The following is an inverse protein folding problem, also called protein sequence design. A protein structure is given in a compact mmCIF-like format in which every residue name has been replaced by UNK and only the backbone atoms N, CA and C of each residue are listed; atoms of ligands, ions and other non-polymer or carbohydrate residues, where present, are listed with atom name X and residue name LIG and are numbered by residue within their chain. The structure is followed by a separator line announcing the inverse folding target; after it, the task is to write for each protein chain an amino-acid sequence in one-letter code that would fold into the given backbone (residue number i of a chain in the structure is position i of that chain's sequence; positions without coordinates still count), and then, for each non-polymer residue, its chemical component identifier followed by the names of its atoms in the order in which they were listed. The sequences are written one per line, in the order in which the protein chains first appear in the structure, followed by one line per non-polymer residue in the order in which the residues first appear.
data_IF_447120526271
#
_entry.id   IF_447120526271
#
_cell.length_a   1.000
_cell.length_b   1.000
_cell.length_c   1.000
_cell.angle_alpha   90.00
_cell.angle_beta   90.00
_cell.angle_gamma   90.00
#
_symmetry.space_group_name_H-M   'P 1'
#
loop_
_entity.id
_entity.type
_entity.pdbx_description
1 polymer ?
#
# COMPACT_ATOMS: atom_id res chain seq x y z
N UNK A 1 -16.05 -27.95 -1.61
CA UNK A 1 -15.56 -27.26 -0.17
C UNK A 1 -16.70 -26.47 -0.16
N UNK A 2 -17.86 -26.76 0.79
CA UNK A 2 -18.99 -25.56 1.37
C UNK A 2 -18.95 -24.92 2.54
N UNK A 3 -19.61 -23.46 1.86
CA UNK A 3 -19.08 -22.26 2.61
C UNK A 3 -19.75 -21.77 3.70
N UNK A 4 -19.75 -22.84 4.72
CA UNK A 4 -20.05 -22.56 5.96
C UNK A 4 -19.43 -22.80 7.00
N UNK A 5 -17.63 -22.59 7.07
CA UNK A 5 -16.71 -23.02 7.59
C UNK A 5 -16.04 -21.40 8.14
N UNK A 6 -16.66 -20.49 8.07
CA UNK A 6 -15.64 -19.25 8.56
C UNK A 6 -15.66 -18.98 10.14
N UNK A 7 -16.46 -19.28 10.93
CA UNK A 7 -16.69 -19.33 12.41
C UNK A 7 -15.19 -20.35 13.39
N UNK A 8 -14.62 -21.08 12.38
CA UNK A 8 -13.70 -22.14 12.51
C UNK A 8 -11.98 -21.09 12.09
N UNK A 9 -12.16 -20.51 11.77
CA UNK A 9 -10.85 -19.76 11.03
C UNK A 9 -10.02 -18.71 11.95
N UNK A 10 -8.52 -18.67 12.34
CA UNK A 10 -8.22 -18.18 13.13
C UNK A 10 -8.11 -16.35 12.59
N UNK A 11 -7.84 -15.65 13.53
CA UNK A 11 -8.68 -14.34 13.52
C UNK A 11 -7.71 -13.63 12.62
N UNK A 12 -5.76 -13.59 12.31
CA UNK A 12 -5.40 -13.34 11.50
C UNK A 12 -6.00 -13.08 9.99
N UNK A 13 -6.66 -14.29 9.16
CA UNK A 13 -7.19 -14.52 8.23
C UNK A 13 -9.14 -13.75 8.25
N UNK A 14 -9.40 -13.46 9.03
CA UNK A 14 -10.64 -13.03 8.52
C UNK A 14 -10.49 -11.60 8.50
N UNK A 15 -11.76 -10.93 8.36
CA UNK A 15 -11.74 -9.46 8.14
C UNK A 15 -11.23 -8.95 9.00
N UNK A 16 -10.55 -7.56 8.53
CA UNK A 16 -9.08 -6.64 9.38
C UNK A 16 -10.21 -6.05 10.33
N UNK A 17 -11.40 -5.60 10.03
CA UNK A 17 -12.42 -5.17 11.25
C UNK A 17 -12.45 -5.39 11.95
N UNK A 18 -12.83 -7.13 12.15
CA UNK A 18 -13.16 -8.10 13.06
C UNK A 18 -11.28 -8.11 13.99
N UNK A 19 -10.57 -8.37 13.15
CA UNK A 19 -8.98 -8.71 14.00
C UNK A 19 -8.56 -6.73 14.87
N UNK A 20 -9.39 -6.11 14.24
CA UNK A 20 -9.06 -4.35 14.79
C UNK A 20 -10.10 -4.73 16.43
N UNK A 21 -11.25 -5.19 15.82
CA UNK A 21 -12.40 -4.94 17.34
C UNK A 21 -12.09 -6.08 18.13
N UNK A 22 -11.28 -7.21 18.08
CA UNK A 22 -10.48 -8.00 18.78
C UNK A 22 -9.44 -8.17 19.53
N UNK A 23 -8.84 -6.67 19.09
CA UNK A 23 -7.37 -6.16 19.27
C UNK A 23 -7.54 -5.60 20.95
N UNK A 24 -6.91 -6.27 22.06
CA UNK A 24 -6.91 -5.48 23.42
C UNK A 24 -5.60 -5.49 23.47
N UNK A 25 -5.42 -3.85 24.39
CA UNK A 25 -4.42 -3.65 24.91
C UNK A 25 -2.96 -3.51 23.38
N UNK A 26 -3.34 -3.15 22.71
CA UNK A 26 -2.42 -3.10 21.85
C UNK A 26 -2.09 -2.02 21.48
N UNK A 27 -0.45 -1.89 21.14
CA UNK A 27 0.67 -0.53 21.37
C UNK A 27 0.09 -0.11 19.83
N UNK A 28 -1.02 0.80 19.26
CA UNK A 28 -1.45 1.60 18.28
C UNK A 28 0.05 2.84 18.21
N UNK A 29 0.65 2.69 16.96
CA UNK A 29 1.85 3.71 16.80
C UNK A 29 1.20 5.35 16.52
N UNK A 30 -0.31 5.40 16.25
CA UNK A 30 -1.16 6.55 16.43
C UNK A 30 -1.87 6.61 17.78
N UNK A 31 -1.82 5.48 18.35
CA UNK A 31 -2.78 5.93 19.71
C UNK A 31 -4.36 5.94 19.48
N UNK A 32 -4.68 5.44 18.46
CA UNK A 32 -5.60 4.48 18.06
C UNK A 32 -5.42 3.82 17.05
N UNK A 33 -6.73 2.82 17.18
CA UNK A 33 -6.95 1.97 16.25
C UNK A 33 -7.29 2.08 14.74
N UNK A 34 -6.65 2.08 13.60
CA UNK A 34 -7.31 2.44 12.00
C UNK A 34 -8.77 2.17 11.73
N UNK A 35 -8.80 3.68 10.47
CA UNK A 35 -10.67 3.18 9.95
C UNK A 35 -10.31 3.16 8.76
N UNK A 36 -10.90 2.04 8.46
CA UNK A 36 -11.21 1.29 7.02
C UNK A 36 -12.09 1.41 5.94
N UNK A 37 -12.71 2.50 6.51
CA UNK A 37 -14.02 2.49 5.64
C UNK A 37 -13.99 3.09 4.24
N UNK A 38 -12.99 3.94 4.11
CA UNK A 38 -12.71 4.18 2.53
C UNK A 38 -12.23 2.91 2.17
N UNK A 39 -11.05 2.65 2.72
CA UNK A 39 -10.67 1.49 1.66
C UNK A 39 -11.90 0.38 1.43
N UNK A 40 -12.61 -0.13 2.27
CA UNK A 40 -13.92 -0.85 1.51
C UNK A 40 -14.62 -0.55 0.83
N UNK A 41 -15.26 0.91 0.92
CA UNK A 41 -15.62 1.71 -0.02
C UNK A 41 -15.12 1.30 -1.86
N UNK A 42 -13.55 1.67 -1.45
CA UNK A 42 -12.67 1.08 -2.81
C UNK A 42 -12.82 0.41 -3.61
N UNK A 43 -12.66 -0.69 -2.46
CA UNK A 43 -12.98 -2.38 -3.17
C UNK A 43 -14.42 -2.95 -3.25
N UNK A 44 -15.43 -2.34 -2.83
CA UNK A 44 -16.37 -2.49 -3.33
C UNK A 44 -16.81 -1.62 -4.49
N UNK A 45 -16.31 -0.92 -5.03
CA UNK A 45 -16.20 -0.41 -6.42
C UNK A 45 -15.32 -1.01 -7.17
N UNK A 46 -14.21 -1.36 -7.22
CA UNK A 46 -13.12 -0.97 -8.38
C UNK A 46 -12.82 -2.14 -8.29
N UNK A 47 -13.02 -2.96 -7.00
CA UNK A 47 -12.37 -4.21 -7.20
C UNK A 47 -12.23 -5.23 -8.36
N UNK A 48 -11.46 -5.90 -8.93
CA UNK A 48 -12.28 -6.79 -10.30
C UNK A 48 -12.50 -8.13 -9.83
N UNK A 49 -12.49 -8.54 -8.72
CA UNK A 49 -12.68 -9.90 -7.97
C UNK A 49 -13.48 -9.70 -6.91
N UNK A 50 -14.87 -10.95 -6.93
CA UNK A 50 -15.45 -11.10 -5.35
C UNK A 50 -15.10 -12.27 -4.90
N UNK A 51 -14.29 -12.28 -4.28
CA UNK A 51 -13.73 -13.74 -3.04
C UNK A 51 -14.80 -14.07 -2.42
N UNK A 52 -15.71 -15.68 -2.62
CA UNK A 52 -16.37 -15.90 -1.62
C UNK A 52 -15.66 -16.46 -0.26
N UNK A 53 -16.56 -15.96 0.75
CA UNK A 53 -16.35 -15.99 2.26
C UNK A 53 -15.63 -17.51 2.38
N UNK A 54 -14.23 -17.78 2.55
CA UNK A 54 -13.90 -19.32 2.85
C UNK A 54 -13.39 -20.02 1.66
N UNK A 55 -13.21 -19.49 0.46
CA UNK A 55 -12.35 -19.70 -0.18
C UNK A 55 -10.96 -19.44 0.08
N UNK A 56 -9.70 -20.01 -0.63
CA UNK A 56 -8.37 -19.74 -0.28
C UNK A 56 -8.20 -18.28 -0.72
N UNK A 57 -8.70 -17.72 -1.75
CA UNK A 57 -8.19 -16.42 -2.13
C UNK A 57 -8.65 -15.37 -1.57
N UNK A 58 -10.07 -15.26 -0.70
CA UNK A 58 -10.21 -15.03 0.80
C UNK A 58 -9.80 -14.50 1.37
N UNK A 59 -8.80 -15.98 2.37
CA UNK A 59 -8.15 -16.62 3.35
C UNK A 59 -6.72 -15.78 3.04
N UNK A 60 -6.24 -15.63 1.97
CA UNK A 60 -4.93 -15.09 1.92
C UNK A 60 -5.24 -13.58 1.57
N UNK A 61 -6.37 -13.11 0.87
CA UNK A 61 -6.63 -11.82 0.95
C UNK A 61 -6.66 -11.12 2.19
N UNK A 62 -7.36 -11.87 2.94
CA UNK A 62 -7.75 -11.17 4.61
C UNK A 62 -6.60 -11.47 5.22
N UNK A 63 -5.36 -12.40 5.05
CA UNK A 63 -4.10 -13.07 5.69
C UNK A 63 -2.86 -11.23 5.11
N UNK A 64 -3.25 -10.76 4.67
CA UNK A 64 -2.33 -10.11 3.64
C UNK A 64 -2.71 -8.50 3.97
N UNK A 65 -3.97 -8.18 4.09
CA UNK A 65 -4.69 -7.22 4.82
C UNK A 65 -4.48 -6.92 6.35
N UNK A 66 -4.67 -7.95 6.85
CA UNK A 66 -4.21 -7.86 8.22
C UNK A 66 -2.55 -7.94 8.25
N UNK A 67 -1.97 -8.35 7.88
CA UNK A 67 -0.37 -8.21 7.61
C UNK A 67 -0.36 -6.75 7.70
N UNK A 68 -0.29 -6.09 6.35
CA UNK A 68 -0.29 -4.73 6.11
C UNK A 68 -0.84 -3.90 7.42
N UNK A 69 -2.28 -3.87 7.77
CA UNK A 69 -2.61 -3.15 9.08
C UNK A 69 -1.63 -3.49 10.16
N UNK A 70 -1.35 -4.68 10.80
CA UNK A 70 -0.29 -4.68 11.74
C UNK A 70 1.14 -3.86 11.41
N UNK A 71 1.98 -4.25 9.93
CA UNK A 71 3.06 -3.69 9.87
C UNK A 71 2.60 -1.75 10.14
N UNK A 72 1.56 -1.69 9.43
CA UNK A 72 1.61 0.14 9.53
C UNK A 72 0.82 0.56 10.52
N UNK A 73 0.39 0.37 11.57
CA UNK A 73 -0.51 0.75 12.83
C UNK A 73 -0.25 0.20 14.07
N UNK A 74 0.49 -1.17 14.39
CA UNK A 74 0.96 -2.17 15.74
C UNK A 74 2.44 -1.54 15.50
N UNK A 75 2.74 -0.77 16.56
CA UNK A 75 4.18 -0.22 16.82
C UNK A 75 5.01 -1.57 17.05
N UNK A 76 4.48 -2.04 18.26
CA UNK A 76 4.82 -3.61 18.54
C UNK A 76 4.91 -5.09 17.80
N UNK A 77 5.89 -5.39 16.86
CA UNK A 77 5.93 -6.41 15.87
C UNK A 77 5.62 -7.51 17.07
N UNK A 78 5.74 -7.71 18.19
CA UNK A 78 5.50 -9.22 18.84
C UNK A 78 3.89 -8.83 19.51
N UNK A 79 2.92 -7.82 18.64
CA UNK A 79 1.38 -8.27 18.87
C UNK A 79 1.11 -8.25 17.59
N UNK A 80 2.07 -8.90 16.70
CA UNK A 80 1.41 -9.05 15.01
C UNK A 80 0.95 -10.39 15.12
N UNK A 81 -0.11 -11.29 14.94
CA UNK A 81 -0.79 -12.25 14.63
C UNK A 81 -0.49 -13.20 13.76
N UNK A 82 -0.18 -12.03 12.31
CA UNK A 82 -0.66 -12.48 11.11
C UNK A 82 1.25 -13.51 10.84
N UNK A 83 2.43 -13.22 11.70
CA UNK A 83 3.44 -13.92 11.52
C UNK A 83 3.70 -14.70 12.47
N UNK A 84 4.82 -15.50 12.14
CA UNK A 84 5.42 -16.28 12.91
C UNK A 84 7.12 -15.49 13.46
N UNK A 85 6.62 -14.65 14.48
CA UNK A 85 7.95 -13.39 14.99
C UNK A 85 9.08 -13.77 14.76
N UNK A 86 9.24 -14.70 15.65
CA UNK A 86 10.64 -15.60 15.69
C UNK A 86 10.97 -16.01 14.45
N UNK A 87 10.56 -16.54 13.39
CA UNK A 87 10.61 -17.18 12.00
C UNK A 87 10.91 -16.63 11.06
N UNK A 88 9.83 -15.09 10.69
CA UNK A 88 9.40 -14.36 9.84
C UNK A 88 10.37 -13.75 9.07
N UNK A 89 10.61 -14.00 8.07
CA UNK A 89 11.83 -12.83 6.94
C UNK A 89 10.58 -12.66 5.90
N UNK A 90 11.28 -11.40 5.15
CA UNK A 90 10.22 -10.95 3.75
C UNK A 90 11.82 -10.68 3.13
N UNK A 91 11.09 -10.87 1.95
CA UNK A 91 12.51 -10.50 0.66
C UNK A 91 11.59 -9.77 -0.48
N UNK A 92 11.97 -8.75 -1.32
CA UNK A 92 11.76 -8.65 -2.81
C UNK A 92 12.51 -8.82 -3.75
N UNK A 93 12.03 -9.18 -4.77
CA UNK A 93 12.97 -9.63 -6.21
C UNK A 93 14.17 -10.10 -5.89
N UNK A 94 14.02 -11.37 -4.99
CA UNK A 94 15.57 -11.77 -4.86
C UNK A 94 16.41 -11.14 -3.52
N UNK A 95 16.18 -9.86 -3.33
CA UNK A 95 17.13 -9.15 -2.38
C UNK A 95 17.19 -9.51 -0.91
N UNK A 96 17.62 -8.64 -0.44
CA UNK A 96 17.73 -8.86 1.31
C UNK A 96 16.61 -9.29 1.89
N UNK A 97 16.82 -10.24 3.19
CA UNK A 97 15.51 -10.32 3.96
C UNK A 97 15.38 -9.57 4.89
N UNK A 98 13.84 -9.28 5.56
CA UNK A 98 13.87 -8.41 6.49
C UNK A 98 13.36 -8.89 7.55
N UNK A 99 13.04 -9.00 8.84
CA UNK A 99 12.76 -9.29 10.18
C UNK A 99 11.55 -8.45 10.24
N UNK A 100 10.52 -8.68 11.24
CA UNK A 100 9.19 -7.56 11.59
C UNK A 100 9.56 -6.66 12.36
N UNK A 101 10.53 -6.33 12.90
CA UNK A 101 11.36 -5.91 13.64
C UNK A 101 11.80 -4.31 12.24
N UNK A 102 12.56 -4.92 11.72
CA UNK A 102 12.77 -3.65 10.56
C UNK A 102 11.55 -3.24 9.83
N UNK A 103 10.62 -4.33 9.35
CA UNK A 103 9.43 -3.43 9.22
C UNK A 103 8.73 -2.36 9.79
N UNK A 104 9.03 -2.65 11.38
CA UNK A 104 7.89 -1.94 12.49
C UNK A 104 8.67 -0.21 12.31
N UNK A 105 10.14 -0.67 11.99
CA UNK A 105 10.97 0.52 12.39
C UNK A 105 11.36 1.57 10.94
N UNK A 106 11.46 0.65 10.35
CA UNK A 106 11.58 1.40 8.85
C UNK A 106 10.44 1.70 7.65
N UNK A 107 9.15 0.70 7.57
CA UNK A 107 8.26 0.20 6.65
C UNK A 107 8.29 -0.13 5.35
N UNK A 108 7.03 -0.39 5.09
CA UNK A 108 7.36 -1.57 3.51
C UNK A 108 8.16 -0.60 2.26
N UNK A 109 7.32 0.71 2.61
CA UNK A 109 7.71 1.14 0.98
C UNK A 109 9.43 1.55 1.07
N UNK A 110 10.47 1.88 2.36
CA UNK A 110 11.93 1.73 2.33
C UNK A 110 12.22 0.45 1.95
N UNK A 111 11.56 -0.61 2.82
CA UNK A 111 12.35 -1.97 2.67
C UNK A 111 12.02 -2.66 1.23
N UNK A 112 11.06 -2.48 0.34
CA UNK A 112 10.65 -3.07 -0.77
C UNK A 112 10.76 -2.29 -1.71
N UNK A 113 11.57 -0.99 -1.79
CA UNK A 113 11.58 -0.15 -3.12
C UNK A 113 12.73 0.63 -2.55
N UNK A 114 14.07 -0.10 -3.13
CA UNK A 114 15.65 0.27 -2.83
C UNK A 114 15.73 1.23 -3.79
N UNK A 115 17.10 2.10 -3.47
CA UNK A 115 16.84 3.47 -3.95
C UNK A 115 17.22 3.24 -5.50
N UNK A 116 16.91 4.37 -6.24
CA UNK A 116 16.07 4.46 -7.71
C UNK A 116 16.74 5.80 -7.90
N UNK A 117 16.46 5.94 -9.54
CA UNK A 117 16.62 7.76 -9.57
C UNK A 117 15.26 8.01 -9.07
N UNK A 118 13.88 7.65 -8.73
CA UNK A 118 12.69 8.11 -8.25
C UNK A 118 12.84 8.47 -7.23
N UNK A 119 13.41 6.97 -6.35
CA UNK A 119 12.75 7.18 -5.03
C UNK A 119 14.11 6.96 -3.94
N UNK A 120 14.18 7.46 -2.63
CA UNK A 120 15.70 7.20 -2.04
C UNK A 120 15.18 7.02 -1.02
N UNK A 121 14.78 5.61 -0.68
CA UNK A 121 14.55 4.40 0.66
C UNK A 121 15.56 5.34 1.66
N UNK A 122 16.80 5.48 1.36
CA UNK A 122 17.89 5.98 2.21
C UNK A 122 17.83 7.42 3.02
N UNK A 123 16.86 7.91 2.24
CA UNK A 123 16.47 9.63 2.51
C UNK A 123 15.33 9.32 3.20
N UNK A 124 14.52 8.10 3.23
CA UNK A 124 13.04 8.30 3.95
C UNK A 124 13.19 7.90 5.45
N UNK A 125 12.23 7.97 6.29
CA UNK A 125 11.73 7.76 7.45
C UNK A 125 10.84 6.78 7.60
N UNK A 126 10.29 6.02 8.41
CA UNK A 126 8.95 5.59 7.78
C UNK A 126 7.45 6.02 7.73
N UNK A 127 8.14 7.51 8.60
CA UNK A 127 6.82 8.75 8.55
C UNK A 127 6.88 9.41 7.17
N UNK A 128 7.87 9.71 6.88
CA UNK A 128 8.30 10.58 5.39
C UNK A 128 8.21 9.53 4.17
N UNK A 129 8.48 8.64 4.14
CA UNK A 129 8.01 7.45 3.15
C UNK A 129 6.22 7.33 3.12
N UNK A 130 5.54 6.99 4.10
CA UNK A 130 4.55 6.80 4.20
C UNK A 130 3.25 8.15 3.88
N UNK A 131 3.88 9.63 4.21
CA UNK A 131 3.04 10.67 3.85
C UNK A 131 3.85 10.91 2.40
N UNK A 132 4.72 10.26 1.62
CA UNK A 132 5.30 10.81 0.09
C UNK A 132 3.75 9.22 -0.46
N UNK A 133 3.43 8.54 -0.51
CA UNK A 133 2.68 8.10 -1.06
C UNK A 133 1.18 8.21 -0.27
N UNK A 134 0.79 8.81 0.81
CA UNK A 134 -0.51 8.83 0.65
C UNK A 134 -0.74 10.59 0.45
N UNK A 135 0.66 10.72 0.18
CA UNK A 135 0.30 12.18 -0.57
C UNK A 135 -0.21 12.27 -2.11
N UNK A 136 0.82 11.04 -2.51
CA UNK A 136 0.49 10.87 -3.75
C UNK A 136 -1.07 10.24 -3.89
N UNK A 137 -1.01 9.34 -3.34
CA UNK A 137 -3.33 8.57 -3.55
C UNK A 137 -3.71 9.16 -2.43
N UNK A 138 -4.45 10.13 -2.57
CA UNK A 138 -5.46 10.63 -0.89
C UNK A 138 -6.62 9.82 -0.97
N UNK A 139 -7.15 9.08 -2.31
CA UNK A 139 -8.04 8.19 -2.25
C UNK A 139 -7.78 6.87 -1.59
N UNK A 140 -6.45 6.54 -1.40
CA UNK A 140 -5.66 5.77 -0.89
C UNK A 140 -5.14 4.95 -2.13
N UNK A 141 -4.16 3.49 -1.48
CA UNK A 141 -3.43 2.62 -2.37
C UNK A 141 -4.45 1.05 -2.21
N UNK A 142 -5.16 0.80 -2.21
CA UNK A 142 -6.07 -0.75 -2.12
C UNK A 142 -5.46 -1.71 -2.80
N UNK A 143 -5.38 -2.62 -2.14
CA UNK A 143 -4.79 -4.23 -2.68
C UNK A 143 -5.81 -5.45 -2.73
N UNK A 144 -5.68 -6.05 -3.47
CA UNK A 144 -6.49 -7.11 -4.05
C UNK A 144 -5.76 -8.17 -4.46
N UNK A 145 -6.01 -9.42 -3.90
CA UNK A 145 -6.02 -11.10 -4.48
C UNK A 145 -6.43 -10.82 -6.13
N UNK A 146 -5.33 -11.49 -7.04
CA UNK A 146 -5.91 -11.49 -8.35
C UNK A 146 -6.07 -13.05 -8.97
N UNK A 147 -5.20 -13.80 -8.14
CA UNK A 147 -5.05 -15.54 -8.46
C UNK A 147 -4.63 -15.95 -7.55
N UNK A 148 -4.71 -17.06 -6.78
CA UNK A 148 -3.64 -18.15 -6.14
C UNK A 148 -3.53 -19.55 -6.96
N UNK A 149 -2.25 -19.46 -6.76
CA UNK A 149 -1.45 -20.60 -7.68
C UNK A 149 -1.78 -21.85 -7.02
N UNK A 150 -1.40 -21.71 -5.71
CA UNK A 150 -0.86 -23.13 -5.00
C UNK A 150 -0.88 -22.45 -3.29
N UNK A 151 -1.92 -23.94 -2.65
CA UNK A 151 -2.04 -23.61 -1.41
C UNK A 151 -1.48 -23.68 -0.13
N UNK A 152 -1.14 -23.89 1.00
CA UNK A 152 -0.37 -24.22 2.51
C UNK A 152 0.46 -25.71 1.83
N UNK A 153 1.30 -25.71 2.45
CA UNK A 153 2.51 -24.52 3.49
C UNK A 153 2.97 -23.51 2.34
N UNK A 154 3.09 -23.39 1.05
CA UNK A 154 3.79 -22.61 -0.08
C UNK A 154 2.98 -22.06 -0.91
N UNK A 155 2.17 -20.81 -0.28
CA UNK A 155 1.29 -20.05 -0.87
C UNK A 155 1.77 -19.26 -1.99
N UNK A 156 1.12 -19.42 -3.51
CA UNK A 156 1.89 -18.62 -4.27
C UNK A 156 0.69 -17.85 -5.16
N UNK A 157 0.74 -16.77 -5.02
CA UNK A 157 -0.55 -16.01 -5.26
C UNK A 157 0.09 -14.59 -6.39
N UNK A 158 -0.62 -13.95 -6.92
CA UNK A 158 -0.54 -12.87 -7.78
C UNK A 158 -1.53 -11.67 -6.99
N UNK A 159 -1.03 -10.45 -7.09
CA UNK A 159 -2.06 -9.77 -6.74
C UNK A 159 -1.76 -8.77 -7.54
N UNK A 160 -2.71 -7.28 -7.04
CA UNK A 160 -2.62 -5.67 -7.16
C UNK A 160 -2.72 -5.04 -6.13
N UNK A 161 -1.73 -3.81 -6.19
CA UNK A 161 -2.42 -2.70 -5.36
C UNK A 161 -2.45 -1.48 -6.71
N UNK A 162 -3.61 -0.50 -6.49
CA UNK A 162 -4.24 0.62 -7.38
C UNK A 162 -3.82 1.73 -6.95
N UNK A 163 -3.72 2.97 -7.12
CA UNK A 163 -4.56 4.17 -6.58
C UNK A 163 -4.47 5.31 -7.57
N UNK A 164 -5.43 6.39 -7.31
CA UNK A 164 -5.84 7.76 -8.16
C UNK A 164 -4.57 8.63 -8.05
N UNK A 165 -4.06 8.38 -9.19
CA UNK A 165 -2.44 9.54 -9.14
C UNK A 165 -3.10 10.94 -9.11
N UNK A 166 -3.60 11.63 -7.91
CA UNK A 166 -4.21 12.75 -8.00
C UNK A 166 -3.54 13.90 -6.77
N UNK A 167 -2.54 13.37 -6.17
CA UNK A 167 -1.68 14.32 -5.66
C UNK A 167 -0.36 13.92 -6.20
N UNK A 168 0.42 14.93 -5.13
CA UNK A 168 2.08 15.31 -5.69
C UNK A 168 2.81 14.17 -5.50
N UNK A 169 3.84 14.02 -6.05
CA UNK A 169 4.86 13.28 -5.88
C UNK A 169 6.05 13.76 -5.79
N UNK A 170 6.66 13.79 -4.89
CA UNK A 170 8.09 14.31 -4.78
C UNK A 170 8.80 15.53 -5.58
N UNK A 171 7.96 16.73 -6.01
CA UNK A 171 7.95 17.70 -6.88
C UNK A 171 7.25 17.69 -8.31
N UNK A 172 7.12 15.97 -8.22
CA UNK A 172 6.02 15.67 -9.87
C UNK A 172 4.62 16.60 -9.86
N UNK A 173 3.86 16.78 -10.73
CA UNK A 173 1.99 16.94 -10.50
C UNK A 173 1.91 15.48 -10.88
N UNK A 174 0.56 15.34 -10.26
CA UNK A 174 0.07 14.44 -10.47
C UNK A 174 -0.56 14.15 -12.05
N UNK A 175 -1.20 12.98 -12.63
CA UNK A 175 -1.24 12.89 -13.90
C UNK A 175 -3.17 12.70 -13.97
N UNK A 176 -3.38 12.48 -12.80
CA UNK A 176 -5.04 12.08 -12.63
C UNK A 176 -5.33 10.61 -12.96
N UNK A 177 -4.32 10.09 -13.44
CA UNK A 177 -4.32 8.00 -13.97
C UNK A 177 -4.62 7.36 -13.06
N UNK A 178 -5.92 6.18 -12.87
CA UNK A 178 -4.97 5.20 -11.94
C UNK A 178 -3.99 4.23 -12.02
N UNK A 179 -2.89 4.76 -11.17
CA UNK A 179 -1.76 3.75 -11.02
C UNK A 179 -1.98 2.08 -10.48
N UNK A 180 -1.27 1.63 -11.42
CA UNK A 180 -1.70 0.00 -10.59
C UNK A 180 -0.24 -0.64 -10.86
N UNK A 181 0.29 -1.28 -9.65
CA UNK A 181 1.51 -2.43 -9.79
C UNK A 181 0.68 -3.88 -9.63
N UNK A 182 1.12 -4.42 -10.23
CA UNK A 182 1.09 -5.99 -10.44
C UNK A 182 2.25 -6.47 -10.14
N UNK A 183 1.96 -7.69 -8.75
CA UNK A 183 2.88 -8.91 -8.35
C UNK A 183 2.09 -10.26 -7.87
N UNK A 184 3.41 -10.58 -7.89
CA UNK A 184 3.18 -12.04 -7.19
C UNK A 184 4.53 -11.96 -6.08
N UNK A 185 3.32 -13.07 -4.93
CA UNK A 185 4.21 -13.17 -3.90
C UNK A 185 4.12 -14.94 -3.29
N UNK A 186 5.07 -15.53 -2.85
CA UNK A 186 5.72 -16.52 -2.49
C UNK A 186 5.56 -16.52 -0.41
N UNK A 187 4.18 -16.94 0.01
CA UNK A 187 4.49 -17.12 1.30
C UNK A 187 4.47 -18.40 2.09
N UNK A 188 5.53 -18.79 2.57
CA UNK A 188 5.82 -19.60 3.41
C UNK A 188 4.64 -19.50 4.93
N UNK A 189 3.85 -20.37 5.36
CA UNK A 189 3.07 -20.59 6.52
C UNK A 189 3.22 -21.89 7.08
N UNK A 190 2.90 -21.51 8.42
CA UNK A 190 2.45 -22.62 9.60
C UNK A 190 1.06 -23.35 9.18
N UNK A 191 0.34 -24.46 9.59
CA UNK A 191 -0.60 -24.99 9.82
C UNK A 191 -2.44 -24.43 9.90
N UNK A 192 -1.58 -23.51 11.07
CA UNK A 192 -2.37 -22.10 11.44
C UNK A 192 -2.43 -21.04 10.37
N UNK A 193 -1.80 -21.19 9.26
CA UNK A 193 -1.72 -19.70 8.27
C UNK A 193 -1.10 -19.05 8.77
N UNK A 194 -0.06 -18.73 9.68
CA UNK A 194 1.07 -17.82 10.33
C UNK A 194 2.02 -17.49 9.18
N UNK A 195 2.38 -16.76 8.84
CA UNK A 195 3.53 -16.32 7.84
C UNK A 195 5.09 -16.55 8.54
N UNK A 196 5.34 -17.46 8.05
CA UNK A 196 7.11 -17.39 8.23
C UNK A 196 7.97 -17.21 7.27
N UNK A 197 7.71 -16.72 5.79
CA UNK A 197 8.67 -16.04 5.07
C UNK A 197 7.52 -15.58 3.98
N UNK A 198 7.45 -14.40 3.36
CA UNK A 198 7.41 -13.65 2.03
C UNK A 198 8.08 -13.48 1.27
N UNK A 199 8.54 -13.57 -0.07
CA UNK A 199 8.70 -13.06 -1.55
C UNK A 199 8.09 -12.60 -2.29
N UNK A 200 8.08 -11.07 -2.56
CA UNK A 200 7.55 -10.35 -3.55
C UNK A 200 7.85 -10.00 -4.61
N UNK A 201 7.40 -10.28 -5.85
CA UNK A 201 7.92 -9.89 -6.92
C UNK A 201 7.23 -8.78 -7.70
N UNK A 202 8.12 -7.59 -8.01
CA UNK A 202 7.27 -6.65 -9.13
C UNK A 202 7.79 -5.67 -9.09
N UNK A 203 7.96 -4.82 -10.37
CA UNK A 203 8.08 -3.67 -11.20
C UNK A 203 8.21 -2.66 -9.95
N UNK A 204 9.53 -2.44 -9.81
CA UNK A 204 9.55 -0.86 -8.78
C UNK A 204 10.13 0.40 -9.63
N UNK A 205 10.77 0.09 -10.55
CA UNK A 205 10.86 1.14 -11.13
C UNK A 205 9.13 1.53 -12.73
N UNK A 206 8.76 0.58 -12.88
CA UNK A 206 7.49 0.93 -13.62
C UNK A 206 6.59 1.99 -13.13
N UNK A 207 6.50 1.16 -12.08
CA UNK A 207 5.96 1.80 -10.91
C UNK A 207 6.44 3.73 -10.58
N UNK A 208 7.46 3.66 -10.14
CA UNK A 208 8.32 4.76 -9.86
C UNK A 208 8.04 5.82 -10.97
N UNK A 209 8.13 5.16 -12.48
CA UNK A 209 8.36 6.02 -13.65
C UNK A 209 7.43 6.63 -13.77
N UNK A 210 6.18 5.61 -13.71
CA UNK A 210 4.98 6.50 -13.66
C UNK A 210 4.24 7.81 -12.74
N UNK A 211 5.31 7.34 -11.52
CA UNK A 211 4.91 9.23 -10.70
C UNK A 211 5.51 10.26 -10.71
N UNK A 212 6.98 10.17 -11.84
CA UNK A 212 7.54 10.69 -12.43
C UNK A 212 6.83 11.33 -13.54
N UNK A 213 6.03 10.78 -14.83
CA UNK A 213 5.50 11.01 -15.85
C UNK A 213 4.62 12.63 -15.78
N UNK A 214 4.08 13.07 -14.82
CA UNK A 214 3.25 14.44 -14.75
C UNK A 214 4.04 16.06 -15.10
N UNK A 215 5.62 15.49 -15.01
CA UNK A 215 6.69 16.34 -14.82
C UNK A 215 7.12 17.13 -13.95
N UNK A 216 8.13 18.06 -13.71
CA UNK A 216 8.00 18.23 -12.33
C UNK A 216 7.69 19.84 -12.57
N UNK A 217 7.30 20.41 -11.13
CA UNK A 217 6.26 21.43 -10.78
C UNK A 217 7.63 22.27 -10.30
N UNK A 218 8.14 23.06 -11.20
CA UNK A 218 9.00 24.01 -11.30
C UNK A 218 7.89 25.27 -10.13
N UNK A 219 8.28 25.32 -8.83
CA UNK A 219 7.58 26.25 -8.22
C UNK A 219 7.96 27.63 -9.10
N UNK A 220 7.64 28.41 -9.62
CA UNK A 220 6.66 29.48 -10.08
C UNK A 220 5.93 30.27 -8.72
N UNK A 221 6.31 30.63 -8.52
CA UNK A 221 6.15 32.06 -7.87
C UNK A 221 4.92 32.46 -8.11
N UNK A 222 3.91 32.87 -7.67
CA UNK A 222 2.66 33.48 -7.76
C UNK A 222 3.37 34.50 -8.69
N UNK A 223 3.65 34.48 -10.07
CA UNK A 223 3.38 34.99 -11.04
C UNK A 223 2.07 36.24 -11.05
N UNK A 224 1.91 37.38 -10.84
CA UNK A 224 0.47 37.65 -11.17
C UNK A 224 0.82 38.04 -12.83
N UNK A 225 -0.05 37.03 -13.44
CA UNK A 225 -0.75 37.12 -14.84
C UNK A 225 -1.01 38.69 -15.21
N UNK A 226 0.31 39.62 -15.96
CA UNK A 226 0.70 40.88 -16.60
C UNK A 226 0.67 40.31 -17.90
N UNK A 227 -0.29 40.03 -18.55
CA UNK A 227 -0.36 39.52 -20.29
C UNK A 227 0.67 41.01 -20.60
N UNK A 228 1.31 41.12 -21.58
CA UNK A 228 2.15 42.41 -21.88
C UNK A 228 1.70 42.31 -23.47
N UNK A 229 0.41 42.47 -22.97
CA UNK A 229 0.08 42.97 -24.94
C UNK A 229 -1.39 43.75 -24.44
N UNK A 230 -1.75 44.36 -23.25
CA UNK A 230 -3.01 45.28 -23.33
C UNK A 230 -3.06 46.93 -23.77
N UNK A 231 -1.82 47.71 -23.51
CA UNK A 231 -1.63 48.58 -24.31
C UNK A 231 -2.47 49.35 -25.65
N UNK A 232 -2.86 48.78 -26.45
CA UNK A 232 -3.00 49.22 -27.94
C UNK A 232 -4.51 49.54 -27.92
N UNK A 233 -5.23 49.55 -27.27
CA UNK A 233 -6.53 49.92 -26.85
C UNK A 233 -7.46 50.78 -25.95
N UNK A 234 -6.98 52.44 -26.11
CA UNK A 234 -7.84 53.41 -25.42
C UNK A 234 -6.44 55.01 -25.42
N UNK A 235 -6.95 55.55 -26.75
CA UNK A 235 -7.19 56.73 -26.92
C UNK A 235 -7.64 57.75 -28.01
N UNK A 236 -9.04 57.36 -28.28
CA UNK A 236 -10.04 58.06 -29.02
C UNK A 236 -10.80 59.19 -28.22
N UNK A 237 -10.45 60.08 -28.55
CA UNK A 237 -11.09 61.81 -28.26
C UNK A 237 -11.51 62.01 -27.07
N UNK A 238 -11.37 63.39 -26.92
CA UNK A 238 -11.61 64.88 -26.56
C UNK A 238 -10.93 65.56 -26.73
N UNK A 239 -10.85 66.61 -27.12
CA UNK A 239 -11.75 67.71 -27.99
C UNK A 239 -11.22 68.57 -29.08
#
# INVERSE_FOLDING_TARGET
MSATQSNNLPLWVQDRDKVIAESTDVEWRYQTPPDYSRSKENLAQESIHNHLEGTLEAIVQNLVRTFEMEVSFKANPQQWLSIVNEQFRVSTNGGVEYTAADLSAQGTYNLFMPDSEHYKASEETFESSAKVFHTTFPQGFPWEVLEVFSGPPNVTFKWRHWGHFNGEYKGHAPTGETIEIIGMSIAKVTDDLKVISLEHYFDNNLFLEKLTSGGKQTNAQKSGSACPFSSWFNKSRKS
#
